data_IF_670102242036
#
_entry.id   IF_670102242036
#
_cell.length_a   1.000
_cell.length_b   1.000
_cell.length_c   1.000
_cell.angle_alpha   90.00
_cell.angle_beta   90.00
_cell.angle_gamma   90.00
#
_symmetry.space_group_name_H-M   'P 1'
#
loop_
_entity.id
_entity.type
_entity.pdbx_description
1 polymer ?
#
# COMPACT_ATOMS: atom_id res chain seq x y z
N UNK A 1 -4.09 -25.89 31.89
CA UNK A 1 -3.43 -26.80 31.24
C UNK A 1 -2.95 -26.98 29.73
N UNK A 2 -1.48 -26.68 29.78
CA UNK A 2 -1.11 -27.17 28.25
C UNK A 2 -0.67 -25.94 27.54
N UNK A 3 0.12 -24.78 27.96
CA UNK A 3 0.77 -24.05 26.69
C UNK A 3 1.35 -24.38 25.42
N UNK A 4 1.05 -24.40 24.26
CA UNK A 4 1.99 -23.82 22.85
C UNK A 4 2.95 -22.92 22.81
N UNK A 5 4.65 -23.49 22.91
CA UNK A 5 5.60 -22.95 22.63
C UNK A 5 5.75 -22.40 21.57
N UNK A 6 6.13 -20.61 21.46
CA UNK A 6 6.46 -20.41 19.85
C UNK A 6 8.17 -20.78 19.71
N UNK A 7 8.44 -20.79 18.34
CA UNK A 7 9.70 -21.35 18.45
C UNK A 7 10.85 -20.20 17.85
N UNK A 8 10.66 -18.89 18.15
CA UNK A 8 11.15 -17.77 17.67
C UNK A 8 11.64 -17.08 18.81
N UNK A 9 12.31 -17.22 19.87
CA UNK A 9 12.48 -16.10 20.69
C UNK A 9 13.94 -15.99 21.42
N UNK A 10 14.82 -15.76 20.70
CA UNK A 10 16.37 -15.60 21.50
C UNK A 10 16.16 -14.29 22.21
N UNK A 11 16.06 -14.32 23.30
CA UNK A 11 16.20 -13.03 24.38
C UNK A 11 17.96 -13.00 24.88
N UNK A 12 18.74 -12.12 24.83
CA UNK A 12 20.22 -11.47 24.98
C UNK A 12 19.76 -10.13 26.19
N UNK A 13 20.05 -10.20 27.43
CA UNK A 13 19.80 -9.18 28.15
C UNK A 13 21.07 -9.09 28.43
N UNK A 14 21.91 -7.37 28.86
CA UNK A 14 23.12 -7.18 29.09
C UNK A 14 23.31 -6.14 29.25
N UNK A 15 23.26 -5.22 30.29
CA UNK A 15 23.96 -4.38 30.80
C UNK A 15 25.15 -4.50 31.15
N UNK A 16 26.28 -3.10 31.54
CA UNK A 16 27.45 -2.82 32.39
C UNK A 16 28.29 -2.32 31.45
N UNK A 17 28.40 -0.86 31.83
CA UNK A 17 29.27 0.18 32.25
C UNK A 17 30.60 -0.39 32.25
N UNK A 18 31.71 0.96 31.73
CA UNK A 18 33.06 0.90 32.77
C UNK A 18 34.36 -0.14 31.75
N UNK A 19 34.79 1.18 31.45
CA UNK A 19 36.45 1.24 31.41
C UNK A 19 37.49 0.44 31.04
N UNK A 20 38.55 1.35 29.85
CA UNK A 20 39.68 0.83 30.12
C UNK A 20 40.86 1.36 31.17
N UNK A 21 42.12 0.93 31.08
CA UNK A 21 43.30 0.40 30.22
C UNK A 21 44.31 -0.57 30.44
N UNK A 22 44.95 -1.07 29.09
CA UNK A 22 46.25 -1.44 29.84
C UNK A 22 46.97 -2.71 29.59
N UNK A 23 48.03 -2.81 28.53
CA UNK A 23 49.34 -3.68 28.15
C UNK A 23 49.07 -5.43 28.98
N UNK A 24 50.15 -6.32 28.27
CA UNK A 24 50.24 -7.52 28.88
C UNK A 24 50.45 -8.58 27.97
N UNK A 25 51.52 -8.65 27.46
CA UNK A 25 52.43 -9.77 26.65
C UNK A 25 51.93 -11.02 27.49
N UNK A 26 51.54 -12.05 26.71
CA UNK A 26 52.18 -13.63 26.49
C UNK A 26 51.21 -14.53 26.51
N UNK A 27 52.06 -15.36 24.96
CA UNK A 27 51.83 -16.58 24.31
C UNK A 27 52.15 -17.78 25.46
N UNK A 28 51.20 -19.34 25.22
CA UNK A 28 50.83 -19.45 23.83
C UNK A 28 50.01 -21.25 24.63
N UNK A 29 49.35 -21.33 23.88
CA UNK A 29 48.13 -22.36 23.56
C UNK A 29 47.38 -22.95 23.00
N UNK A 30 47.72 -23.87 21.94
CA UNK A 30 47.23 -25.22 20.85
C UNK A 30 45.42 -25.13 21.37
N UNK A 31 44.64 -24.85 20.16
CA UNK A 31 43.87 -26.00 19.80
C UNK A 31 43.37 -25.80 18.35
N UNK A 32 43.50 -26.60 17.51
CA UNK A 32 42.80 -26.68 16.21
C UNK A 32 41.52 -26.75 15.91
N UNK A 33 41.68 -25.69 15.25
CA UNK A 33 40.09 -25.31 14.29
C UNK A 33 40.30 -26.37 12.90
N UNK A 34 39.08 -26.54 11.76
CA UNK A 34 38.50 -27.86 11.03
C UNK A 34 39.66 -27.35 9.96
N UNK A 35 40.18 -27.95 8.91
CA UNK A 35 41.00 -28.24 7.62
C UNK A 35 40.19 -27.75 6.31
N UNK A 36 40.67 -27.00 5.76
CA UNK A 36 40.26 -26.32 4.36
C UNK A 36 40.37 -27.40 3.23
N UNK A 37 39.76 -27.76 2.66
CA UNK A 37 40.00 -29.06 1.70
C UNK A 37 40.22 -29.10 0.50
N UNK A 38 40.94 -27.57 0.29
CA UNK A 38 41.56 -26.70 -1.21
C UNK A 38 42.80 -26.26 -0.92
N UNK A 39 43.67 -26.46 -0.40
CA UNK A 39 44.96 -26.55 -0.33
C UNK A 39 45.66 -27.69 -0.92
N UNK A 40 46.68 -27.56 -1.82
CA UNK A 40 47.56 -28.79 -2.12
C UNK A 40 48.53 -29.00 -1.44
N UNK A 41 48.83 -30.55 -0.88
CA UNK A 41 50.04 -30.61 0.17
C UNK A 41 51.16 -30.55 0.01
N UNK A 42 51.81 -29.72 1.16
CA UNK A 42 53.29 -29.30 0.89
C UNK A 42 54.11 -30.61 1.56
N UNK A 43 54.68 -30.89 1.11
CA UNK A 43 55.68 -31.70 1.87
C UNK A 43 57.08 -30.99 2.25
N UNK A 44 57.63 -31.26 3.19
CA UNK A 44 58.79 -30.83 4.16
C UNK A 44 59.71 -31.21 3.73
N UNK A 45 60.55 -30.11 3.01
CA UNK A 45 62.56 -30.50 3.04
C UNK A 45 63.33 -29.13 3.20
N UNK A 46 64.03 -29.72 4.13
CA UNK A 46 65.00 -28.76 4.84
C UNK A 46 65.79 -28.20 4.07
N UNK A 47 65.82 -27.01 3.55
CA UNK A 47 67.41 -26.37 2.66
C UNK A 47 66.85 -24.85 3.08
N UNK A 48 68.06 -24.55 3.69
CA UNK A 48 68.36 -22.93 3.21
C UNK A 48 68.32 -22.16 1.65
N UNK A 49 67.25 -21.34 2.21
CA UNK A 49 67.29 -20.45 0.60
C UNK A 49 67.29 -19.29 0.81
N UNK A 50 69.00 -18.34 0.43
CA UNK A 50 69.95 -17.39 0.47
C UNK A 50 68.24 -16.81 -0.40
N UNK A 51 67.64 -15.88 0.46
CA UNK A 51 67.16 -14.81 -1.00
C UNK A 51 68.20 -14.06 -1.94
N UNK A 52 67.95 -14.25 -3.58
CA UNK A 52 68.86 -13.60 -3.96
C UNK A 52 68.57 -12.15 -4.38
N UNK A 53 69.43 -11.60 -4.26
CA UNK A 53 69.44 -10.01 -4.34
C UNK A 53 69.05 -9.43 -6.34
N UNK A 54 68.68 -8.13 -6.29
CA UNK A 54 68.46 -8.05 -7.79
C UNK A 54 69.69 -7.77 -8.53
N UNK A 55 71.04 -7.43 -7.77
CA UNK A 55 72.31 -6.82 -8.09
C UNK A 55 72.38 -8.70 -9.14
N UNK A 56 72.82 -9.72 -8.80
CA UNK A 56 72.92 -10.98 -9.18
C UNK A 56 72.56 -11.27 -10.68
N UNK A 57 71.23 -10.01 -11.35
CA UNK A 57 70.96 -10.41 -12.49
C UNK A 57 71.90 -9.71 -13.37
N UNK A 58 72.47 -8.80 -12.86
CA UNK A 58 73.01 -8.06 -13.87
C UNK A 58 74.93 -7.92 -14.28
N UNK A 59 75.17 -9.21 -13.76
CA UNK A 59 76.10 -9.18 -13.61
C UNK A 59 76.85 -10.33 -14.48
N UNK A 60 76.14 -11.12 -15.40
CA UNK A 60 76.41 -12.40 -16.45
C UNK A 60 76.19 -11.93 -17.88
N UNK A 61 77.01 -11.00 -18.18
CA UNK A 61 77.54 -11.01 -19.70
C UNK A 61 78.37 -11.53 -20.14
N UNK A 62 78.55 -12.49 -20.48
CA UNK A 62 79.90 -13.16 -20.86
C UNK A 62 79.80 -13.84 -22.47
N UNK A 63 80.63 -13.67 -22.93
CA UNK A 63 80.51 -13.69 -24.61
C UNK A 63 80.29 -14.88 -25.17
N UNK A 64 80.15 -14.53 -26.25
CA UNK A 64 79.32 -15.50 -27.55
C UNK A 64 79.62 -17.31 -27.22
N UNK A 65 79.24 -18.14 -27.75
CA UNK A 65 79.36 -19.34 -27.72
C UNK A 65 78.28 -19.81 -28.61
N UNK A 66 78.60 -20.79 -30.14
CA UNK A 66 77.85 -20.76 -31.31
C UNK A 66 76.70 -21.70 -31.07
N UNK A 67 75.87 -21.62 -31.75
CA UNK A 67 74.29 -22.05 -32.22
C UNK A 67 73.90 -23.40 -32.02
N UNK A 68 73.22 -24.24 -31.11
CA UNK A 68 72.72 -25.27 -31.29
C UNK A 68 71.23 -25.66 -31.83
N UNK A 69 70.73 -25.56 -32.18
CA UNK A 69 69.31 -25.62 -32.57
C UNK A 69 68.61 -26.72 -32.33
N UNK A 70 68.01 -26.20 -31.29
CA UNK A 70 67.51 -27.39 -30.36
C UNK A 70 65.44 -26.72 -30.53
N UNK A 71 64.48 -27.70 -30.96
CA UNK A 71 63.46 -27.38 -31.57
C UNK A 71 62.57 -27.83 -30.24
N UNK A 72 61.91 -26.47 -29.74
CA UNK A 72 61.03 -26.34 -28.83
C UNK A 72 59.52 -26.58 -29.53
N UNK A 73 58.50 -27.24 -29.25
CA UNK A 73 57.28 -27.11 -29.80
C UNK A 73 56.65 -25.43 -29.83
N UNK A 74 56.93 -25.50 -31.38
CA UNK A 74 55.95 -24.04 -31.65
C UNK A 74 54.66 -24.37 -31.40
N UNK A 75 54.07 -23.57 -30.51
CA UNK A 75 53.07 -23.20 -30.25
C UNK A 75 51.74 -23.08 -31.67
N UNK A 76 50.25 -22.77 -31.92
CA UNK A 76 49.60 -22.89 -33.23
C UNK A 76 50.03 -21.29 -33.66
N UNK A 77 51.57 -20.86 -34.62
CA UNK A 77 51.71 -19.58 -35.19
C UNK A 77 49.93 -19.35 -36.13
N UNK A 78 49.32 -18.46 -35.81
CA UNK A 78 47.80 -18.25 -36.74
C UNK A 78 48.83 -17.51 -37.64
N UNK A 79 49.21 -17.51 -38.86
CA UNK A 79 49.48 -17.43 -39.91
C UNK A 79 48.68 -16.88 -40.71
N UNK A 80 47.99 -15.68 -40.02
CA UNK A 80 47.25 -15.23 -41.41
C UNK A 80 47.61 -14.87 -42.82
N UNK A 81 46.92 -15.68 -43.78
CA UNK A 81 47.74 -15.74 -45.25
C UNK A 81 47.81 -14.34 -45.86
N UNK A 82 49.11 -13.90 -46.25
CA UNK A 82 49.66 -12.77 -46.39
C UNK A 82 48.97 -12.47 -47.77
N UNK A 83 48.29 -11.28 -48.10
CA UNK A 83 47.64 -10.81 -49.22
C UNK A 83 48.76 -10.55 -50.52
N UNK A 84 48.22 -11.27 -51.76
CA UNK A 84 49.32 -10.62 -52.86
C UNK A 84 49.45 -9.19 -52.78
N UNK A 85 51.01 -8.73 -52.55
CA UNK A 85 50.99 -7.58 -52.63
C UNK A 85 51.81 -6.85 -51.23
N UNK A 86 52.20 -8.00 -50.50
CA UNK A 86 53.02 -7.73 -49.09
C UNK A 86 52.12 -6.83 -47.92
N UNK A 87 51.12 -6.45 -48.02
CA UNK A 87 50.02 -5.82 -47.07
C UNK A 87 50.02 -6.56 -45.93
N UNK A 88 49.87 -6.08 -45.18
CA UNK A 88 49.74 -6.82 -43.34
C UNK A 88 47.86 -7.15 -43.55
N UNK A 89 47.28 -7.98 -43.32
CA UNK A 89 45.46 -8.25 -42.95
C UNK A 89 44.86 -7.53 -41.98
N UNK A 90 46.25 -6.88 -40.85
CA UNK A 90 45.84 -6.77 -39.58
C UNK A 90 44.92 -5.35 -39.90
N UNK A 91 45.26 -4.63 -40.85
CA UNK A 91 44.17 -3.26 -40.85
C UNK A 91 42.91 -3.55 -41.30
N UNK A 92 42.61 -4.00 -42.39
CA UNK A 92 41.43 -4.85 -42.73
C UNK A 92 40.83 -5.73 -42.11
N UNK A 93 41.01 -6.39 -40.85
CA UNK A 93 40.49 -7.15 -39.66
C UNK A 93 40.67 -6.07 -38.59
N UNK A 94 41.40 -4.77 -38.48
CA UNK A 94 40.90 -3.94 -37.74
C UNK A 94 39.44 -3.35 -38.06
N UNK A 95 40.07 -2.98 -39.19
CA UNK A 95 38.45 -1.94 -39.88
C UNK A 95 37.28 -2.98 -39.80
N UNK A 96 37.47 -4.37 -39.97
CA UNK A 96 36.02 -5.20 -39.95
C UNK A 96 35.83 -5.29 -38.57
N UNK A 97 36.65 -5.71 -37.71
CA UNK A 97 36.62 -5.49 -35.88
C UNK A 97 35.44 -4.04 -35.38
N UNK A 98 35.85 -2.94 -36.06
CA UNK A 98 35.24 -1.88 -36.02
C UNK A 98 33.58 -1.67 -36.50
N UNK A 99 33.59 -2.16 -37.93
CA UNK A 99 32.19 -2.19 -38.50
C UNK A 99 31.56 -3.21 -37.90
N UNK A 100 32.07 -4.21 -37.46
CA UNK A 100 31.04 -5.29 -36.73
C UNK A 100 30.53 -4.38 -34.83
N UNK A 101 31.40 -3.63 -34.74
CA UNK A 101 31.37 -2.93 -33.57
C UNK A 101 30.54 -1.83 -33.50
N UNK A 102 30.38 -0.89 -34.63
CA UNK A 102 29.77 0.13 -34.70
C UNK A 102 28.57 -0.48 -35.37
N UNK A 103 28.10 -2.00 -36.07
CA UNK A 103 26.80 -2.02 -36.28
C UNK A 103 26.21 -2.63 -34.80
N UNK A 104 26.97 -3.64 -33.99
CA UNK A 104 26.09 -3.93 -33.03
C UNK A 104 25.78 -2.72 -31.91
N UNK A 105 26.55 -1.63 -32.31
CA UNK A 105 25.86 -0.51 -30.92
C UNK A 105 24.98 0.24 -31.78
N UNK A 106 25.15 0.31 -32.76
CA UNK A 106 24.44 1.29 -34.13
C UNK A 106 22.75 1.35 -33.50
N UNK A 107 22.19 -0.59 -33.60
CA UNK A 107 20.72 -0.86 -33.77
C UNK A 107 20.45 -0.72 -31.96
N UNK A 108 18.80 -0.43 -31.91
CA UNK A 108 18.68 -0.07 -30.99
C UNK A 108 16.93 -0.67 -30.96
N UNK A 109 16.93 -1.71 -30.10
CA UNK A 109 15.29 -1.58 -29.96
C UNK A 109 14.69 -1.48 -28.98
N UNK A 110 13.57 -0.38 -29.31
CA UNK A 110 12.71 0.44 -28.38
C UNK A 110 10.98 -0.78 -28.18
N UNK A 111 11.04 -1.02 -27.15
CA UNK A 111 9.58 -2.16 -26.93
C UNK A 111 8.37 -0.61 -27.24
N UNK A 112 7.18 -1.10 -27.35
CA UNK A 112 6.08 -0.70 -27.58
C UNK A 112 5.97 -0.36 -26.04
N UNK A 113 5.67 1.43 -25.69
CA UNK A 113 5.68 1.60 -24.29
C UNK A 113 6.68 2.72 -23.59
N UNK A 114 7.73 2.39 -24.27
CA UNK A 114 9.15 2.71 -24.24
C UNK A 114 9.52 3.88 -24.92
N UNK A 115 10.54 5.21 -24.85
CA UNK A 115 10.68 5.76 -25.36
C UNK A 115 12.40 6.00 -25.04
N UNK A 116 13.31 6.24 -26.17
CA UNK A 116 14.56 6.19 -25.74
C UNK A 116 14.81 7.90 -26.16
N UNK A 117 15.89 8.31 -25.23
CA UNK A 117 16.56 9.63 -25.45
C UNK A 117 17.86 9.26 -25.49
N UNK A 118 18.41 10.00 -27.04
CA UNK A 118 19.82 10.20 -27.73
C UNK A 118 20.43 11.28 -27.19
N UNK A 119 21.40 10.91 -27.03
CA UNK A 119 22.39 11.77 -25.99
C UNK A 119 23.52 12.07 -26.86
N UNK A 120 24.25 13.05 -27.01
CA UNK A 120 25.91 13.43 -27.45
C UNK A 120 26.70 13.22 -26.48
N UNK A 121 27.82 12.76 -26.97
CA UNK A 121 28.65 12.85 -26.12
C UNK A 121 28.95 13.91 -25.14
N UNK A 122 29.25 14.05 -23.86
CA UNK A 122 28.45 15.46 -23.01
C UNK A 122 27.03 15.56 -22.59
N UNK A 123 26.55 15.00 -22.52
CA UNK A 123 24.99 14.53 -22.67
C UNK A 123 24.10 15.71 -23.10
N UNK A 124 24.42 16.38 -23.89
CA UNK A 124 23.39 17.11 -25.31
C UNK A 124 22.22 16.56 -25.12
N UNK A 125 21.06 16.83 -25.12
CA UNK A 125 20.24 15.83 -26.27
C UNK A 125 20.17 16.10 -27.48
N UNK A 126 19.98 15.20 -28.57
CA UNK A 126 19.96 15.04 -29.84
C UNK A 126 18.19 14.97 -30.60
N UNK A 127 17.71 13.45 -29.90
CA UNK A 127 16.58 13.28 -30.63
C UNK A 127 16.01 12.43 -29.55
N UNK A 128 14.41 12.18 -29.63
CA UNK A 128 13.68 10.81 -28.81
C UNK A 128 13.80 10.14 -29.87
N UNK A 129 13.66 8.73 -29.74
CA UNK A 129 13.17 7.48 -30.64
C UNK A 129 12.02 7.07 -29.55
N UNK A 130 11.26 6.84 -30.93
CA UNK A 130 10.05 6.08 -30.80
C UNK A 130 9.85 4.35 -30.61
N UNK A 131 9.07 4.21 -30.52
CA UNK A 131 8.89 2.59 -30.34
C UNK A 131 9.33 1.98 -31.57
N UNK A 132 10.18 0.82 -31.64
CA UNK A 132 10.41 0.08 -33.10
C UNK A 132 12.40 0.18 -33.03
N UNK A 133 12.85 -0.25 -34.05
CA UNK A 133 13.83 -0.47 -34.51
C UNK A 133 15.13 0.87 -34.69
N UNK A 134 15.40 1.54 -34.22
CA UNK A 134 16.28 2.60 -34.17
C UNK A 134 17.32 2.29 -34.83
N UNK A 135 18.05 3.59 -35.60
CA UNK A 135 19.76 3.44 -35.44
C UNK A 135 20.23 4.72 -35.01
N UNK A 136 21.21 4.54 -34.48
CA UNK A 136 21.91 6.14 -33.86
C UNK A 136 23.40 6.04 -34.09
N UNK A 137 23.57 6.68 -33.76
CA UNK A 137 25.72 6.46 -33.80
C UNK A 137 26.46 5.67 -33.09
N UNK A 138 27.53 4.86 -33.04
CA UNK A 138 27.97 3.69 -31.98
C UNK A 138 28.59 4.52 -31.45
N UNK A 139 28.66 3.94 -29.64
CA UNK A 139 29.09 4.34 -28.57
C UNK A 139 30.35 4.73 -29.06
N UNK A 140 30.63 5.82 -28.51
CA UNK A 140 30.78 6.53 -27.53
C UNK A 140 30.16 7.88 -28.34
N UNK A 141 30.20 8.16 -29.35
CA UNK A 141 29.03 9.26 -30.06
C UNK A 141 28.34 9.49 -29.22
N UNK A 142 27.21 8.60 -29.37
CA UNK A 142 25.94 8.74 -28.86
C UNK A 142 25.89 7.85 -28.13
N UNK A 143 24.52 8.30 -26.78
CA UNK A 143 24.21 7.42 -25.32
C UNK A 143 22.79 7.08 -25.86
N UNK A 144 22.41 6.34 -25.56
CA UNK A 144 20.69 6.02 -25.61
C UNK A 144 20.27 5.92 -24.24
N UNK A 145 19.48 6.38 -23.93
CA UNK A 145 18.17 5.79 -22.85
C UNK A 145 17.42 5.85 -22.38
N UNK A 146 16.64 4.26 -22.14
CA UNK A 146 15.27 4.07 -22.43
C UNK A 146 14.08 4.07 -21.32
N UNK A 147 13.52 4.59 -21.17
CA UNK A 147 12.52 4.33 -20.32
C UNK A 147 10.99 4.10 -20.83
N UNK A 148 10.50 3.69 -19.63
CA UNK A 148 8.64 3.37 -19.37
C UNK A 148 7.89 4.51 -19.28
N UNK A 149 7.58 5.17 -20.64
CA UNK A 149 6.39 5.90 -20.32
C UNK A 149 4.94 5.99 -20.24
N UNK A 150 4.45 4.47 -20.81
CA UNK A 150 3.49 4.55 -20.65
C UNK A 150 3.03 3.82 -19.53
N UNK A 151 3.72 3.68 -18.94
CA UNK A 151 3.44 2.90 -17.06
C UNK A 151 2.97 4.10 -16.20
N UNK A 152 1.90 3.94 -15.57
CA UNK A 152 1.52 4.79 -14.79
C UNK A 152 1.78 4.48 -13.31
N UNK A 153 2.57 5.53 -12.94
CA UNK A 153 3.58 5.60 -11.83
C UNK A 153 2.45 6.38 -10.68
N UNK A 154 2.73 5.87 -9.48
CA UNK A 154 1.62 6.07 -8.27
C UNK A 154 2.79 6.71 -7.05
N UNK A 155 2.06 7.70 -6.80
CA UNK A 155 3.44 8.25 -5.29
C UNK A 155 1.86 8.60 -4.34
N UNK A 156 2.13 8.49 -3.09
CA UNK A 156 1.37 8.67 -1.98
C UNK A 156 1.69 9.92 -0.96
N UNK A 157 1.16 11.00 -1.06
CA UNK A 157 1.78 11.86 -0.16
C UNK A 157 0.60 12.04 1.38
N UNK A 158 1.43 11.91 2.47
CA UNK A 158 2.79 12.26 2.64
C UNK A 158 3.32 10.71 2.56
N UNK A 159 4.62 10.43 2.12
CA UNK A 159 5.28 9.29 1.84
C UNK A 159 5.66 8.58 3.27
N UNK A 160 4.94 7.83 3.78
CA UNK A 160 5.04 7.05 5.16
C UNK A 160 3.92 7.54 5.70
N UNK A 161 4.19 7.23 7.22
CA UNK A 161 2.84 7.38 8.37
C UNK A 161 2.72 8.76 8.90
N UNK A 162 3.34 10.08 8.14
CA UNK A 162 3.61 11.34 8.83
C UNK A 162 2.06 12.07 8.74
N UNK A 163 1.42 12.80 10.13
CA UNK A 163 0.27 13.39 9.53
C UNK A 163 0.64 14.91 8.55
N UNK A 164 -0.41 14.87 7.89
CA UNK A 164 -0.35 16.15 6.85
C UNK A 164 -1.55 16.88 6.90
N UNK A 165 -1.02 18.09 8.01
CA UNK A 165 -2.51 19.08 8.31
C UNK A 165 -2.44 19.78 6.96
N UNK A 166 -3.43 20.21 6.80
CA UNK A 166 -3.86 20.85 6.09
C UNK A 166 -5.15 22.11 6.22
N UNK A 167 -5.28 23.01 6.17
CA UNK A 167 -6.26 24.30 6.71
C UNK A 167 -7.72 24.20 5.64
N UNK A 168 -8.27 23.95 5.96
CA UNK A 168 -9.97 24.49 5.64
C UNK A 168 -10.28 25.81 5.55
N UNK A 169 -11.40 25.75 3.99
CA UNK A 169 -11.86 27.33 4.45
C UNK A 169 -12.31 27.77 5.62
N UNK A 170 -13.13 27.26 6.49
CA UNK A 170 -13.70 27.32 8.09
C UNK A 170 -12.65 27.41 8.93
N UNK A 171 -11.39 27.15 8.64
CA UNK A 171 -10.05 27.68 9.45
C UNK A 171 -9.69 26.34 10.71
N UNK A 172 -10.02 25.28 9.99
CA UNK A 172 -10.11 23.72 10.58
C UNK A 172 -8.88 23.41 9.82
N UNK A 173 -8.07 22.19 11.09
CA UNK A 173 -6.98 21.46 10.33
C UNK A 173 -7.43 20.07 10.08
N UNK A 174 -7.27 19.42 8.83
CA UNK A 174 -7.79 17.80 8.48
C UNK A 174 -5.77 17.44 8.11
N UNK A 175 -6.35 15.92 8.47
CA UNK A 175 -5.25 15.25 8.05
C UNK A 175 -5.48 14.43 6.86
N UNK A 176 -4.54 14.96 5.38
CA UNK A 176 -5.04 14.32 4.31
C UNK A 176 -4.15 13.33 3.92
N UNK A 177 -4.53 12.37 3.29
CA UNK A 177 -3.29 11.18 2.50
C UNK A 177 -3.80 11.15 1.39
N UNK A 178 -3.13 11.22 0.39
CA UNK A 178 -3.93 11.06 -0.95
C UNK A 178 -2.91 10.35 -2.21
N UNK A 179 -3.19 9.48 -3.22
CA UNK A 179 -2.11 8.93 -4.29
C UNK A 179 -2.00 9.86 -5.26
N UNK A 180 -1.07 10.34 -6.38
CA UNK A 180 -0.78 10.97 -6.94
C UNK A 180 -0.83 9.95 -8.52
N UNK A 181 -1.55 9.63 -9.15
CA UNK A 181 -1.27 8.73 -10.19
C UNK A 181 -0.77 9.92 -11.41
N UNK A 182 0.52 9.46 -12.25
CA UNK A 182 1.11 10.10 -13.07
C UNK A 182 1.90 9.13 -14.07
N UNK A 183 2.10 9.71 -15.32
CA UNK A 183 2.78 9.04 -16.69
C UNK A 183 3.96 10.08 -16.89
N UNK A 184 4.69 9.45 -18.02
CA UNK A 184 5.53 10.71 -18.50
C UNK A 184 5.16 10.45 -19.70
N UNK A 185 4.59 12.16 -20.37
CA UNK A 185 4.01 12.63 -21.90
C UNK A 185 5.37 12.71 -22.19
N UNK A 186 6.38 13.47 -22.24
CA UNK A 186 7.42 13.92 -22.86
C UNK A 186 8.63 13.54 -22.34
N UNK A 187 9.33 12.19 -22.43
CA UNK A 187 10.77 11.87 -21.28
C UNK A 187 11.79 12.77 -22.17
N UNK A 188 11.78 13.57 -23.08
CA UNK A 188 13.38 14.79 -23.20
C UNK A 188 12.84 15.94 -22.17
N UNK A 189 11.69 16.15 -22.01
CA UNK A 189 11.07 17.28 -21.24
C UNK A 189 11.39 16.68 -19.59
N UNK A 190 11.17 15.56 -19.38
CA UNK A 190 11.20 15.10 -18.25
C UNK A 190 12.39 15.21 -17.76
N UNK A 191 13.63 14.60 -18.52
CA UNK A 191 14.93 14.30 -18.11
C UNK A 191 15.17 15.56 -17.99
N UNK A 192 15.17 16.77 -18.83
CA UNK A 192 15.96 17.47 -19.14
C UNK A 192 15.50 19.08 -18.45
N UNK A 193 14.32 18.53 -18.45
CA UNK A 193 13.80 20.46 -17.95
C UNK A 193 14.02 20.92 -16.70
N UNK A 194 13.29 19.71 -15.73
CA UNK A 194 13.60 20.03 -14.66
C UNK A 194 15.02 19.40 -13.74
N UNK A 195 15.62 19.60 -12.48
CA UNK A 195 16.31 18.58 -12.07
C UNK A 195 15.98 17.39 -11.06
N UNK A 196 15.01 17.42 -10.67
CA UNK A 196 14.11 16.64 -9.82
C UNK A 196 12.68 16.92 -9.92
N UNK A 197 12.43 16.06 -11.63
CA UNK A 197 10.96 16.10 -11.55
C UNK A 197 10.03 15.51 -10.82
N UNK A 198 9.81 14.58 -9.57
CA UNK A 198 9.75 13.84 -8.60
C UNK A 198 8.74 14.42 -7.63
N UNK A 199 9.87 15.16 -6.88
CA UNK A 199 10.25 16.15 -6.33
C UNK A 199 9.16 17.42 -6.15
N UNK A 200 9.07 17.87 -7.34
CA UNK A 200 8.26 19.06 -8.24
C UNK A 200 6.96 18.76 -8.19
N UNK A 201 7.21 17.55 -8.80
CA UNK A 201 5.73 16.90 -8.81
C UNK A 201 4.77 16.60 -7.54
N UNK A 202 5.28 16.55 -6.44
CA UNK A 202 5.17 15.81 -5.23
C UNK A 202 4.68 17.29 -4.40
N UNK A 203 5.58 18.29 -4.53
CA UNK A 203 5.39 19.81 -4.04
C UNK A 203 4.05 20.82 -4.92
N UNK A 204 3.84 20.82 -6.57
CA UNK A 204 2.90 20.80 -7.15
C UNK A 204 2.06 20.50 -6.27
N UNK A 205 2.02 19.19 -5.86
CA UNK A 205 0.62 18.22 -5.65
C UNK A 205 0.50 18.91 -4.26
N UNK A 206 1.03 19.15 -3.57
CA UNK A 206 0.25 19.75 -1.80
C UNK A 206 0.22 20.85 -2.63
N UNK A 207 1.12 21.83 -3.26
CA UNK A 207 0.39 23.33 -2.99
C UNK A 207 -0.71 23.58 -3.79
N UNK A 208 -0.90 22.54 -4.69
CA UNK A 208 -2.94 22.02 -5.51
C UNK A 208 -4.00 21.64 -4.49
N UNK A 209 -3.69 20.61 -3.69
CA UNK A 209 -3.99 20.02 -2.91
C UNK A 209 -4.71 21.45 -1.14
N UNK A 210 -3.88 21.78 -0.84
CA UNK A 210 -3.62 22.94 -0.09
C UNK A 210 -4.49 23.79 -1.00
N UNK A 211 -4.79 24.57 -1.81
CA UNK A 211 -5.59 25.29 -2.71
C UNK A 211 -6.85 25.03 -2.70
N UNK A 212 -6.57 23.87 -2.97
CA UNK A 212 -8.31 23.23 -3.40
C UNK A 212 -9.09 22.65 -2.09
N UNK A 213 -8.42 22.65 -0.50
CA UNK A 213 -8.94 22.35 0.63
C UNK A 213 -9.28 23.43 1.19
N UNK A 214 -8.45 24.58 1.09
CA UNK A 214 -8.74 25.35 1.55
C UNK A 214 -10.02 26.60 1.23
N UNK A 215 -10.76 26.16 0.10
CA UNK A 215 -12.00 26.12 -0.53
C UNK A 215 -13.10 25.75 0.16
N UNK A 216 -13.14 24.35 1.01
CA UNK A 216 -14.18 23.28 1.47
C UNK A 216 -14.38 23.89 2.60
N UNK A 217 -15.21 23.26 3.09
CA UNK A 217 -15.16 22.81 4.96
C UNK A 217 -15.07 21.75 5.27
N UNK A 218 -14.62 21.62 6.29
CA UNK A 218 -14.26 20.90 7.05
C UNK A 218 -15.18 19.29 7.06
N UNK A 219 -16.82 19.97 6.84
CA UNK A 219 -17.70 18.75 7.40
C UNK A 219 -17.73 18.06 5.37
N UNK A 220 -18.13 19.05 4.88
CA UNK A 220 -17.45 18.81 2.96
C UNK A 220 -16.41 17.74 3.02
N UNK A 221 -15.09 17.86 3.47
CA UNK A 221 -14.34 17.51 3.47
C UNK A 221 -14.28 16.15 4.55
N UNK A 222 -14.89 16.24 5.21
CA UNK A 222 -14.50 14.51 6.49
C UNK A 222 -15.72 13.52 5.90
N UNK A 223 -16.91 14.11 5.25
CA UNK A 223 -18.18 13.52 5.01
C UNK A 223 -17.49 12.75 3.18
N UNK A 224 -16.61 13.00 2.82
CA UNK A 224 -16.42 12.81 1.43
C UNK A 224 -17.68 13.72 -0.13
N UNK A 225 -18.21 14.41 0.61
CA UNK A 225 -19.29 15.09 -0.19
C UNK A 225 -18.51 15.46 -1.58
N UNK A 226 -17.57 16.49 -0.92
CA UNK A 226 -16.59 17.31 -1.77
C UNK A 226 -15.66 16.40 -2.69
N UNK A 227 -15.18 14.86 -2.63
CA UNK A 227 -13.72 14.55 -3.01
C UNK A 227 -14.13 14.38 -4.16
N UNK A 228 -14.75 14.43 -5.22
CA UNK A 228 -14.97 14.12 -6.31
C UNK A 228 -14.48 15.75 -6.94
N UNK A 229 -14.83 16.53 -6.73
CA UNK A 229 -14.67 18.17 -6.86
C UNK A 229 -13.38 18.31 -6.60
N UNK A 230 -12.67 17.79 -5.62
CA UNK A 230 -11.35 18.39 -4.99
C UNK A 230 -10.39 17.67 -5.36
N UNK A 231 -10.54 16.35 -6.24
CA UNK A 231 -9.80 15.58 -6.45
C UNK A 231 -9.47 16.05 -8.41
N UNK A 232 -10.74 16.24 -8.77
CA UNK A 232 -10.81 16.72 -10.46
C UNK A 232 -10.15 18.48 -10.58
N UNK A 233 -10.63 19.23 -9.23
CA UNK A 233 -9.89 20.61 -9.06
C UNK A 233 -8.25 20.75 -9.23
N UNK A 234 -7.97 19.65 -7.94
CA UNK A 234 -6.21 19.46 -8.02
C UNK A 234 -5.35 19.06 -9.19
N UNK A 235 -6.20 17.90 -9.66
CA UNK A 235 -5.61 16.85 -11.27
C UNK A 235 -5.71 18.05 -12.23
N UNK A 236 -6.56 19.09 -12.31
CA UNK A 236 -6.78 20.45 -13.24
C UNK A 236 -5.59 21.10 -13.01
N UNK A 237 -5.01 21.70 -11.73
CA UNK A 237 -4.55 22.51 -11.25
C UNK A 237 -2.93 22.43 -11.24
N UNK A 238 -2.88 21.09 -10.88
CA UNK A 238 -1.49 20.56 -11.06
C UNK A 238 -1.09 20.21 -12.27
N UNK A 239 -2.19 19.98 -13.21
CA UNK A 239 -1.92 19.60 -14.93
C UNK A 239 -1.62 21.31 -15.54
N UNK A 240 -1.78 22.39 -15.32
CA UNK A 240 -1.83 23.65 -15.55
C UNK A 240 -0.45 24.01 -15.13
N UNK A 241 -0.05 23.74 -14.18
CA UNK A 241 1.38 24.22 -13.75
C UNK A 241 2.67 23.32 -13.93
N UNK A 242 2.41 21.98 -13.98
CA UNK A 242 3.49 21.22 -14.70
C UNK A 242 3.77 21.38 -16.25
N UNK A 243 2.50 21.81 -17.47
CA UNK A 243 2.46 22.23 -18.24
C UNK A 243 3.18 23.29 -18.66
N UNK A 244 2.75 24.57 -17.21
CA UNK A 244 3.70 25.99 -17.42
C UNK A 244 5.37 25.50 -17.24
N UNK A 245 5.48 24.32 -16.18
CA UNK A 245 6.79 24.09 -16.20
C UNK A 245 7.63 23.29 -17.54
N UNK A 246 6.88 22.37 -18.45
CA UNK A 246 6.97 21.92 -19.08
C UNK A 246 7.98 20.72 -18.89
N UNK A 247 7.32 20.25 -17.71
CA UNK A 247 8.18 19.18 -17.18
C UNK A 247 7.73 17.63 -17.69
N UNK A 248 6.55 17.60 -18.92
CA UNK A 248 6.82 16.10 -19.82
C UNK A 248 5.57 15.46 -18.81
N UNK A 249 5.39 15.63 -17.90
CA UNK A 249 4.61 14.48 -17.17
C UNK A 249 3.13 14.90 -17.46
N UNK A 250 2.44 13.82 -17.13
CA UNK A 250 0.78 13.75 -17.13
C UNK A 250 0.21 13.22 -16.41
N UNK A 251 -0.37 14.20 -15.35
CA UNK A 251 -1.44 13.65 -14.38
C UNK A 251 -2.46 12.77 -14.68
N UNK A 252 -2.69 11.73 -14.31
CA UNK A 252 -3.82 10.83 -14.41
C UNK A 252 -5.41 10.73 -13.86
N UNK A 253 -4.49 10.62 -12.47
CA UNK A 253 -5.82 11.04 -11.73
C UNK A 253 -5.32 11.56 -10.36
N UNK A 254 -5.94 11.87 -9.30
CA UNK A 254 -5.88 12.11 -8.12
C UNK A 254 -6.70 11.15 -7.51
N UNK A 255 -6.20 10.60 -6.11
CA UNK A 255 -7.28 9.56 -5.40
C UNK A 255 -6.96 9.99 -3.56
N UNK A 256 -7.78 10.96 -2.89
CA UNK A 256 -8.20 10.80 -1.45
C UNK A 256 -8.39 9.40 -0.88
N UNK A 257 -6.99 8.79 -0.26
CA UNK A 257 -7.27 7.80 0.47
C UNK A 257 -7.77 8.25 1.93
N UNK A 258 -6.78 8.79 2.76
CA UNK A 258 -7.87 9.13 4.28
C UNK A 258 -7.74 11.01 4.31
N UNK A 259 -9.39 11.12 4.63
CA UNK A 259 -9.26 12.48 5.66
C UNK A 259 -9.89 12.26 6.77
N UNK A 260 -9.00 12.35 8.01
CA UNK A 260 -9.72 12.56 9.22
C UNK A 260 -9.04 13.94 10.04
N UNK A 261 -9.86 14.11 11.26
CA UNK A 261 -9.43 14.98 11.97
C UNK A 261 -7.93 14.68 12.52
N UNK A 262 -7.08 15.66 13.20
CA UNK A 262 -5.97 15.62 13.40
C UNK A 262 -5.79 14.40 15.08
N UNK A 263 -5.30 14.11 15.08
CA UNK A 263 -4.95 12.55 16.36
C UNK A 263 -5.03 13.41 17.02
N UNK A 264 -4.93 14.61 17.92
CA UNK A 264 -5.36 15.38 19.17
C UNK A 264 -6.35 15.45 19.43
N UNK A 265 -7.28 15.78 18.05
CA UNK A 265 -8.76 15.70 18.66
C UNK A 265 -9.88 14.79 17.70
N UNK A 266 -9.31 13.61 17.64
CA UNK A 266 -9.70 12.52 16.91
C UNK A 266 -10.87 12.56 18.08
N UNK A 267 -10.93 12.09 19.21
CA UNK A 267 -11.65 11.53 20.35
C UNK A 267 -12.83 12.34 20.63
N UNK A 268 -12.75 13.82 20.64
CA UNK A 268 -13.47 14.67 20.69
C UNK A 268 -14.54 14.61 19.45
N UNK A 269 -14.23 14.41 18.42
CA UNK A 269 -14.89 14.21 16.93
C UNK A 269 -15.86 13.15 17.27
N UNK A 270 -15.19 11.49 17.63
CA UNK A 270 -16.24 10.83 17.64
C UNK A 270 -17.53 10.80 18.89
N UNK A 271 -16.76 11.89 19.82
CA UNK A 271 -18.35 12.23 20.98
C UNK A 271 -19.24 12.95 19.90
N UNK A 272 -18.77 13.64 19.26
CA UNK A 272 -19.61 14.67 18.71
C UNK A 272 -20.26 13.97 17.29
N UNK A 273 -19.91 13.05 16.36
CA UNK A 273 -20.35 12.11 15.41
C UNK A 273 -21.33 11.37 15.87
N UNK A 274 -21.02 10.96 17.72
CA UNK A 274 -22.24 9.88 18.56
C UNK A 274 -22.98 10.72 19.02
N UNK A 275 -22.58 11.61 19.72
CA UNK A 275 -24.00 12.33 19.96
C UNK A 275 -25.14 13.26 18.66
N UNK A 276 -24.62 13.36 17.96
CA UNK A 276 -25.37 13.60 16.76
C UNK A 276 -26.20 12.29 16.27
N UNK A 277 -25.33 10.91 15.92
CA UNK A 277 -26.46 9.92 15.60
C UNK A 277 -27.06 9.48 17.20
N UNK A 278 -27.16 9.81 17.73
CA UNK A 278 -27.67 9.58 18.52
C UNK A 278 -28.95 10.48 19.19
N UNK A 279 -28.98 11.73 18.74
CA UNK A 279 -29.88 12.66 18.23
C UNK A 279 -30.88 12.81 17.39
N UNK A 280 -30.18 12.08 16.40
CA UNK A 280 -31.05 11.31 14.57
C UNK A 280 -31.71 10.35 14.81
N UNK A 281 -31.07 9.32 15.70
CA UNK A 281 -31.51 8.35 16.46
C UNK A 281 -32.90 8.55 17.38
N UNK A 282 -33.18 9.53 18.10
CA UNK A 282 -33.79 9.84 19.06
C UNK A 282 -35.01 10.46 18.05
N UNK A 283 -34.63 11.67 17.01
CA UNK A 283 -35.78 11.97 16.59
C UNK A 283 -36.11 11.26 15.29
N UNK A 284 -35.93 9.92 15.12
CA UNK A 284 -36.59 9.23 14.16
C UNK A 284 -37.39 8.13 14.66
N UNK A 285 -36.59 7.55 16.12
CA UNK A 285 -37.96 7.20 17.18
C UNK A 285 -39.28 7.81 17.23
N UNK A 286 -38.69 9.41 17.92
CA UNK A 286 -40.31 10.38 17.37
C UNK A 286 -40.80 9.85 16.68
N UNK A 287 -40.73 10.41 15.38
CA UNK A 287 -41.53 10.43 14.35
C UNK A 287 -42.10 8.92 14.02
N UNK A 288 -40.91 7.53 14.21
CA UNK A 288 -41.61 6.58 14.12
C UNK A 288 -42.79 6.53 15.40
N UNK A 289 -42.86 6.61 16.37
CA UNK A 289 -43.82 6.91 17.53
C UNK A 289 -44.75 7.22 16.71
N UNK A 290 -44.96 8.79 16.82
CA UNK A 290 -45.88 9.74 15.93
C UNK A 290 -46.43 8.65 14.92
N UNK A 291 -45.89 8.45 14.20
CA UNK A 291 -46.29 7.86 13.15
C UNK A 291 -47.28 6.35 12.98
N UNK A 292 -46.97 5.75 14.06
CA UNK A 292 -47.66 4.51 14.57
C UNK A 292 -49.06 5.05 15.72
N UNK A 293 -48.55 5.80 16.31
CA UNK A 293 -50.11 6.63 16.76
C UNK A 293 -50.81 6.92 16.18
N UNK A 294 -50.54 7.62 14.84
CA UNK A 294 -51.47 8.31 14.09
C UNK A 294 -51.92 6.95 13.22
N UNK A 295 -51.32 6.29 12.99
CA UNK A 295 -51.95 4.98 12.16
C UNK A 295 -52.80 4.10 12.91
N UNK A 296 -52.86 3.69 14.46
CA UNK A 296 -53.22 3.61 15.31
C UNK A 296 -54.78 3.67 15.70
N UNK A 297 -54.55 5.34 15.80
CA UNK A 297 -56.08 6.05 16.32
C UNK A 297 -56.92 5.64 14.43
N UNK A 298 -56.08 6.11 13.40
CA UNK A 298 -56.95 5.73 12.35
C UNK A 298 -57.23 4.80 12.16
N UNK A 299 -56.87 3.56 12.72
CA UNK A 299 -57.48 2.19 12.43
C UNK A 299 -58.44 2.34 13.63
N UNK A 300 -58.43 2.59 14.99
CA UNK A 300 -59.44 2.38 15.59
C UNK A 300 -60.58 3.37 15.59
N UNK A 301 -60.47 4.30 14.55
CA UNK A 301 -61.34 5.18 13.94
C UNK A 301 -62.04 4.42 12.45
N UNK A 302 -61.15 3.90 12.11
CA UNK A 302 -62.00 2.83 10.92
C UNK A 302 -63.07 1.86 11.43
N UNK A 303 -62.24 0.91 12.59
CA UNK A 303 -62.84 0.01 13.05
C UNK A 303 -64.44 0.57 13.97
N UNK A 304 -63.85 1.39 14.53
CA UNK A 304 -65.50 2.35 15.05
C UNK A 304 -66.23 2.56 14.28
N UNK A 305 -66.19 3.01 13.09
CA UNK A 305 -67.14 3.51 12.24
C UNK A 305 -67.97 2.27 11.41
N UNK A 306 -66.90 0.93 11.02
CA UNK A 306 -67.43 -0.04 10.55
C UNK A 306 -68.28 -0.51 11.90
N UNK A 307 -68.06 -0.88 12.51
CA UNK A 307 -68.87 -1.20 13.84
C UNK A 307 -70.56 -0.41 13.56
N UNK A 308 -69.98 1.13 13.67
CA UNK A 308 -71.37 1.97 13.73
C UNK A 308 -72.57 1.35 12.71
N UNK A 309 -71.33 1.25 11.45
CA UNK A 309 -72.67 1.05 10.24
C UNK A 309 -73.12 -0.22 10.48
N UNK A 310 -72.66 -1.52 10.76
CA UNK A 310 -73.33 -2.57 11.10
C UNK A 310 -74.26 -2.26 12.58
N UNK A 311 -73.89 -1.58 13.56
CA UNK A 311 -75.07 -1.11 14.40
C UNK A 311 -75.96 -0.43 13.54
N UNK A 312 -76.17 0.65 12.81
CA UNK A 312 -77.13 1.02 12.08
C UNK A 312 -77.83 1.08 11.22
N UNK A 313 -77.61 -0.48 10.99
CA UNK A 313 -78.54 -1.74 10.34
C UNK A 313 -79.19 -2.61 10.87
N UNK A 314 -78.58 -3.25 12.14
CA UNK A 314 -78.93 -4.22 12.80
C UNK A 314 -78.65 -4.18 14.20
N UNK A 315 -79.02 -3.17 15.48
CA UNK A 315 -78.58 -2.89 16.34
C UNK A 315 -78.75 -3.60 17.52
N UNK A 316 -79.76 -4.11 17.22
CA UNK A 316 -79.64 -5.74 18.61
C UNK A 316 -78.64 -6.77 18.41
N UNK A 317 -78.65 -7.23 17.03
CA UNK A 317 -77.69 -8.45 16.38
C UNK A 317 -76.62 -7.80 16.74
N UNK A 318 -75.87 -7.01 16.11
CA UNK A 318 -74.40 -6.11 16.65
C UNK A 318 -74.01 -5.79 18.32
N UNK A 319 -75.53 -5.37 18.79
CA UNK A 319 -74.74 -5.54 20.21
C UNK A 319 -74.10 -6.66 21.31
N UNK A 320 -75.33 -7.79 21.12
CA UNK A 320 -75.19 -9.05 21.26
C UNK A 320 -73.61 -9.82 20.78
N UNK A 321 -73.24 -9.66 19.59
CA UNK A 321 -71.72 -9.99 19.36
C UNK A 321 -70.95 -9.64 19.63
N UNK A 322 -70.96 -7.71 19.71
CA UNK A 322 -70.24 -6.91 20.77
C UNK A 322 -69.89 -7.44 21.72
N UNK A 323 -70.88 -7.86 22.87
CA UNK A 323 -70.94 -8.47 23.85
C UNK A 323 -70.65 -9.44 24.25
N UNK A 324 -70.62 -10.91 23.18
CA UNK A 324 -69.70 -12.16 23.35
C UNK A 324 -68.22 -11.82 22.88
N UNK A 325 -67.93 -11.11 21.94
CA UNK A 325 -67.11 -10.59 21.31
C UNK A 325 -65.83 -10.26 23.06
N UNK A 326 -66.45 -9.33 23.79
CA UNK A 326 -66.04 -8.63 24.96
C UNK A 326 -65.67 -9.58 25.69
N UNK A 327 -66.85 -10.45 25.95
CA UNK A 327 -66.61 -11.27 27.40
C UNK A 327 -65.50 -12.72 26.87
N UNK A 328 -65.75 -13.08 25.34
CA UNK A 328 -64.54 -14.22 25.31
C UNK A 328 -62.88 -13.53 25.26
N UNK A 329 -63.07 -12.13 24.57
CA UNK A 329 -61.38 -11.41 24.97
C UNK A 329 -61.37 -11.84 26.76
N UNK A 330 -62.53 -11.19 27.61
CA UNK A 330 -62.03 -11.09 28.94
C UNK A 330 -62.25 -12.30 29.48
N UNK A 331 -62.49 -13.41 29.15
CA UNK A 331 -62.35 -14.79 29.38
C UNK A 331 -61.04 -15.24 29.17
N UNK A 332 -60.56 -15.15 28.25
CA UNK A 332 -59.33 -15.43 27.58
C UNK A 332 -58.24 -15.21 28.22
N UNK A 333 -58.09 -13.90 28.83
CA UNK A 333 -57.24 -13.33 29.43
C UNK A 333 -57.17 -13.51 30.66
N UNK A 334 -58.13 -14.15 31.77
CA UNK A 334 -58.66 -14.51 33.28
C UNK A 334 -58.34 -15.83 33.25
N UNK A 335 -57.65 -16.21 34.28
CA UNK A 335 -56.88 -17.84 35.00
C UNK A 335 -58.83 -17.61 35.11
N UNK A 336 -58.62 -18.46 34.52
CA UNK A 336 -60.43 -19.32 35.28
C UNK A 336 -59.73 -21.12 35.30
N UNK A 337 -61.05 -21.50 36.74
CA UNK A 337 -61.30 -22.55 37.09
C UNK A 337 -62.57 -22.74 36.76
N UNK A 338 -63.01 -24.22 36.28
CA UNK A 338 -64.49 -23.94 35.69
C UNK A 338 -64.31 -25.57 36.57
N UNK A 339 -65.57 -25.66 37.46
CA UNK A 339 -65.76 -26.64 38.72
C UNK A 339 -67.27 -26.90 38.09
N UNK A 340 -67.35 -28.21 37.33
CA UNK A 340 -68.56 -29.15 36.60
C UNK A 340 -69.06 -29.84 37.63
N UNK A 341 -68.79 -30.02 39.12
CA UNK A 341 -69.14 -31.26 40.01
C UNK A 341 -70.65 -30.67 40.96
N UNK A 342 -71.69 -31.04 40.78
CA UNK A 342 -72.79 -31.01 42.06
C UNK A 342 -72.00 -31.29 43.44
N UNK A 343 -72.04 -30.09 43.91
CA UNK A 343 -71.66 -30.59 45.59
C UNK A 343 -70.32 -30.39 46.04
N UNK A 344 -69.12 -29.57 45.46
CA UNK A 344 -68.20 -29.15 45.83
C UNK A 344 -68.41 -28.05 46.26
N UNK A 345 -67.66 -27.60 47.47
CA UNK A 345 -67.68 -26.13 47.68
C UNK A 345 -65.97 -25.75 47.64
N UNK A 346 -66.15 -24.88 46.88
CA UNK A 346 -65.30 -24.02 46.12
C UNK A 346 -64.16 -24.21 47.19
N UNK A 347 -62.91 -25.03 47.19
CA UNK A 347 -61.82 -24.21 48.32
C UNK A 347 -61.32 -23.94 47.31
N UNK A 348 -60.73 -21.92 47.51
CA UNK A 348 -59.81 -21.07 47.17
C UNK A 348 -58.82 -21.22 47.30
N UNK A 349 -57.65 -21.31 47.24
CA UNK A 349 -56.38 -21.66 47.74
C UNK A 349 -55.36 -20.06 47.45
N UNK A 350 -56.12 -18.83 47.97
CA UNK A 350 -55.65 -17.18 48.17
C UNK A 350 -54.03 -17.18 48.26
N UNK A 351 -53.43 -18.43 49.09
CA UNK A 351 -52.55 -18.26 49.22
C UNK A 351 -51.46 -18.55 47.77
N UNK A 352 -52.09 -19.28 47.31
CA UNK A 352 -51.01 -20.07 45.83
C UNK A 352 -51.57 -18.97 45.13
N UNK A 353 -52.54 -18.80 45.00
CA UNK A 353 -52.77 -17.55 43.80
C UNK A 353 -51.55 -16.12 44.17
N UNK A 354 -52.15 -15.77 45.42
CA UNK A 354 -50.62 -14.71 46.09
C UNK A 354 -49.36 -15.41 45.69
N UNK A 355 -49.01 -16.66 45.82
CA UNK A 355 -47.34 -16.74 45.42
C UNK A 355 -47.04 -16.71 43.81
N UNK A 356 -47.79 -17.41 42.90
CA UNK A 356 -47.88 -17.09 41.55
C UNK A 356 -47.74 -15.72 40.83
N UNK A 357 -48.58 -14.94 41.47
CA UNK A 357 -48.03 -13.24 41.36
C UNK A 357 -47.35 -12.83 41.59
N UNK A 358 -46.34 -13.53 42.63
CA UNK A 358 -45.49 -12.66 43.03
C UNK A 358 -43.85 -13.48 42.99
N UNK A 359 -44.55 -14.60 42.15
CA UNK A 359 -43.46 -15.41 41.52
C UNK A 359 -42.31 -14.30 40.24
N UNK A 360 -41.02 -13.63 40.41
CA UNK A 360 -40.51 -13.07 39.23
C UNK A 360 -40.16 -13.79 38.08
N UNK A 361 -41.32 -13.61 37.23
CA UNK A 361 -41.18 -14.35 35.90
C UNK A 361 -39.66 -14.64 35.62
N UNK A 362 -39.33 -15.44 35.13
CA UNK A 362 -37.77 -16.25 35.37
C UNK A 362 -37.62 -15.29 34.30
N UNK A 363 -36.50 -14.56 34.39
CA UNK A 363 -35.23 -14.08 32.36
C UNK A 363 -35.65 -15.17 31.73
N UNK A 364 -36.02 -14.67 30.45
CA UNK A 364 -36.13 -15.67 29.48
C UNK A 364 -34.45 -15.65 29.58
N UNK A 365 -33.70 -17.00 29.22
CA UNK A 365 -32.33 -16.81 28.64
C UNK A 365 -31.65 -15.95 27.66
N UNK A 366 -31.18 -15.13 28.02
CA UNK A 366 -30.29 -14.45 26.83
C UNK A 366 -30.03 -15.21 25.67
N UNK A 367 -30.62 -15.60 24.46
CA UNK A 367 -29.35 -16.26 23.49
C UNK A 367 -27.95 -15.86 23.53
N UNK A 368 -27.45 -16.51 23.12
CA UNK A 368 -26.08 -16.18 23.44
C UNK A 368 -25.96 -15.21 21.46
N UNK A 369 -25.67 -14.51 20.60
CA UNK A 369 -25.38 -13.72 20.02
C UNK A 369 -23.59 -14.82 18.99
N UNK A 370 -24.22 -15.51 18.51
CA UNK A 370 -23.25 -15.70 17.94
C UNK A 370 -22.30 -15.18 16.61
N UNK A 371 -20.87 -15.25 16.89
CA UNK A 371 -19.86 -14.82 16.28
C UNK A 371 -19.76 -14.21 14.56
#
# INVERSE_FOLDING_TARGET
MAGKKNPWGGAGKGEGDGDTPETGESDPGKSGGPRNPWLPGGGSDNGKRRSASIEDIFKNRGPEGPRRSGGGPRGPSFRLPERPGGKSWVPVIAVGVVLLWAGLTSVHFVQPREQGVVTWFGGQYSRTLNSGTNFTLPWPIQQVTVELVSQIRSETVPSGNTEKLILTGDQNLVDLSYLIRWNISDLALYQYQLEDPQDTLLEVGEAAMRAAVAKQELDTVLTGAGRAEIEQEVRDRMQARLDAYRSGIAVQGIEINKTDPPSRVEEAFKDVSSAQQDADAAMNRSRAIAEQLLARAQGDAAEFNNIYEQYRLAPEVTRRRLYYETMESVLSRTDKTIIEADGVTPYLPLNEMQRRRNQPQAATPAQPEGQ
#
